data_IF_672312099572
#
_entry.id   IF_672312099572
#
_cell.length_a   1.000
_cell.length_b   1.000
_cell.length_c   1.000
_cell.angle_alpha   90.00
_cell.angle_beta   90.00
_cell.angle_gamma   90.00
#
_symmetry.space_group_name_H-M   'P 1'
#
loop_
_entity.id
_entity.type
_entity.pdbx_description
1 polymer ?
#
# COMPACT_ATOMS: atom_id res chain seq x y z
N UNK A 1 31.76 -15.59 22.90
CA UNK A 1 30.53 -14.74 23.59
C UNK A 1 30.24 -13.52 23.13
N UNK A 2 31.07 -12.43 23.21
CA UNK A 2 30.77 -11.82 22.77
C UNK A 2 29.67 -11.16 21.26
N UNK A 3 30.29 -11.56 20.41
CA UNK A 3 29.36 -11.84 19.42
C UNK A 3 27.76 -12.35 19.29
N UNK A 4 27.64 -13.53 20.21
CA UNK A 4 26.03 -13.95 20.55
C UNK A 4 25.95 -12.14 21.20
N UNK A 5 26.11 -11.96 22.04
CA UNK A 5 25.97 -10.67 23.06
C UNK A 5 25.30 -9.58 22.47
N UNK A 6 26.41 -9.41 21.06
CA UNK A 6 26.10 -8.25 19.88
C UNK A 6 24.85 -8.80 19.11
N UNK A 7 24.94 -9.39 18.32
CA UNK A 7 23.68 -10.28 17.76
C UNK A 7 22.40 -10.19 18.91
N UNK A 8 22.04 -10.16 19.56
CA UNK A 8 21.35 -10.53 20.24
C UNK A 8 20.45 -9.02 20.91
N UNK A 9 21.77 -8.19 20.81
CA UNK A 9 21.24 -6.68 21.73
C UNK A 9 20.99 -6.28 19.74
N UNK A 10 21.39 -6.60 18.71
CA UNK A 10 20.91 -5.94 17.56
C UNK A 10 19.31 -6.43 17.53
N UNK A 11 19.08 -7.42 17.43
CA UNK A 11 17.96 -8.22 17.50
C UNK A 11 16.89 -7.38 18.71
N UNK A 12 16.85 -7.06 19.91
CA UNK A 12 16.25 -6.07 20.52
C UNK A 12 15.96 -5.05 19.98
N UNK A 13 16.94 -4.44 19.77
CA UNK A 13 16.53 -2.64 19.19
C UNK A 13 15.76 -2.41 17.65
N UNK A 14 15.47 -3.95 17.15
CA UNK A 14 14.57 -3.82 15.69
C UNK A 14 13.51 -2.88 16.28
N UNK A 15 13.36 -1.94 15.38
CA UNK A 15 12.19 -1.53 15.51
C UNK A 15 11.24 -1.74 14.54
N UNK A 16 9.48 -1.85 14.73
CA UNK A 16 8.35 -2.34 14.11
C UNK A 16 7.88 -1.00 13.12
N UNK A 17 7.40 -1.22 11.76
CA UNK A 17 6.64 0.12 11.53
C UNK A 17 5.69 -0.97 11.11
N UNK A 18 4.89 -0.26 11.39
CA UNK A 18 3.06 -0.21 11.23
C UNK A 18 2.42 0.55 10.72
N UNK A 19 2.09 0.62 8.90
CA UNK A 19 1.84 1.15 8.54
C UNK A 19 0.29 0.35 8.03
N UNK A 20 -0.94 1.63 7.64
CA UNK A 20 -1.82 1.11 6.86
C UNK A 20 -2.84 2.02 6.57
N UNK A 21 -3.41 2.48 5.52
CA UNK A 21 -4.43 3.06 4.65
C UNK A 21 -6.41 2.80 4.84
N UNK A 22 -6.85 3.52 5.50
CA UNK A 22 -8.48 3.08 5.71
C UNK A 22 -8.78 3.43 3.07
N UNK A 23 -9.52 2.66 3.19
CA UNK A 23 -10.61 2.77 1.83
C UNK A 23 -11.80 2.62 2.10
N UNK A 24 -13.07 3.64 1.47
CA UNK A 24 -13.73 3.36 1.79
C UNK A 24 -14.98 2.31 1.57
N UNK A 25 -14.60 1.06 0.80
CA UNK A 25 -15.26 0.43 0.08
C UNK A 25 -14.15 -0.55 -0.89
N UNK A 26 -14.87 -1.80 -0.97
CA UNK A 26 -13.81 -2.92 -1.49
C UNK A 26 -13.79 -3.09 -2.95
N UNK A 27 -14.69 -2.02 -3.84
CA UNK A 27 -14.83 -2.01 -4.88
C UNK A 27 -15.33 -1.06 -5.25
N UNK A 28 -14.83 -0.02 -6.86
CA UNK A 28 -16.05 1.15 -7.13
C UNK A 28 -16.36 -0.03 -8.54
N UNK A 29 -17.82 0.51 -8.41
CA UNK A 29 -18.90 0.61 -9.55
C UNK A 29 -18.92 1.58 -10.75
N UNK A 30 -18.37 1.33 -11.94
CA UNK A 30 -18.24 2.68 -12.71
C UNK A 30 -19.29 2.47 -13.47
N UNK A 31 -20.31 3.44 -13.56
CA UNK A 31 -21.14 3.42 -14.29
C UNK A 31 -21.29 4.63 -15.90
N UNK A 32 -21.26 3.47 -16.22
CA UNK A 32 -21.30 3.89 -17.71
C UNK A 32 -21.89 5.18 -18.75
N UNK A 33 -23.08 5.81 -18.03
CA UNK A 33 -23.19 7.25 -18.49
C UNK A 33 -22.62 7.90 -17.00
N UNK A 34 -21.75 7.46 -16.44
CA UNK A 34 -20.90 8.58 -15.61
C UNK A 34 -19.50 8.67 -16.25
N UNK A 35 -19.25 10.49 -16.05
CA UNK A 35 -17.91 11.03 -16.02
C UNK A 35 -16.41 10.23 -15.17
N UNK A 36 -16.93 9.53 -13.70
CA UNK A 36 -16.04 9.68 -13.11
C UNK A 36 -16.61 8.46 -12.08
N UNK A 37 -16.30 7.66 -11.43
CA UNK A 37 -16.26 7.10 -9.79
C UNK A 37 -15.51 7.89 -8.87
N UNK A 38 -15.49 7.63 -7.59
CA UNK A 38 -14.44 8.41 -6.79
C UNK A 38 -14.50 6.91 -5.64
N UNK A 39 -12.98 7.23 -4.59
CA UNK A 39 -13.05 6.09 -3.70
C UNK A 39 -12.56 7.00 -2.98
N UNK A 40 -12.31 7.32 -1.46
CA UNK A 40 -12.22 8.12 -0.45
C UNK A 40 -10.82 6.73 -0.01
N UNK A 41 -9.87 7.81 0.31
CA UNK A 41 -8.38 6.83 1.09
C UNK A 41 -7.85 7.68 1.96
N UNK A 42 -7.91 7.22 3.40
CA UNK A 42 -7.99 8.21 4.66
C UNK A 42 -6.25 7.18 5.26
N UNK A 43 -5.60 8.00 6.01
CA UNK A 43 -4.60 7.57 6.62
C UNK A 43 -4.90 8.05 7.77
N UNK A 44 -5.19 7.20 8.33
CA UNK A 44 -5.62 7.14 10.16
C UNK A 44 -4.31 7.54 11.04
N UNK A 45 -3.18 7.16 10.64
CA UNK A 45 -1.79 7.78 11.62
C UNK A 45 -1.28 9.23 11.38
N UNK A 46 -0.79 9.66 12.56
CA UNK A 46 -0.15 10.83 12.84
C UNK A 46 1.16 11.35 11.86
N UNK A 47 1.57 10.11 11.25
CA UNK A 47 2.84 10.50 9.90
C UNK A 47 2.35 10.59 8.52
N UNK A 48 2.78 11.40 8.00
CA UNK A 48 2.11 11.72 6.06
C UNK A 48 2.61 10.40 5.07
N UNK A 49 1.14 9.83 4.40
CA UNK A 49 2.02 8.84 3.45
C UNK A 49 2.19 9.36 2.30
N UNK A 50 2.80 8.82 1.71
CA UNK A 50 3.07 9.10 0.08
C UNK A 50 1.92 7.78 -0.62
N UNK A 51 0.70 8.26 -1.29
CA UNK A 51 -0.39 7.38 -1.88
C UNK A 51 0.04 7.04 -3.37
N UNK A 52 0.33 6.38 -4.00
CA UNK A 52 0.55 5.63 -5.24
C UNK A 52 -0.80 5.04 -5.69
N UNK A 53 -1.47 5.03 -6.45
CA UNK A 53 -2.89 4.75 -7.07
C UNK A 53 -2.63 3.73 -8.48
N UNK A 54 -3.30 2.80 -9.00
CA UNK A 54 -2.87 2.26 -10.74
C UNK A 54 -4.67 1.54 -10.79
N UNK A 55 -4.85 1.36 -12.13
CA UNK A 55 -5.62 0.61 -12.69
C UNK A 55 -5.26 -0.46 -13.83
N UNK A 56 -5.06 -1.76 -13.25
CA UNK A 56 -4.24 -3.07 -14.05
C UNK A 56 -5.66 -3.36 -14.30
N UNK A 57 -5.82 -3.73 -15.97
CA UNK A 57 -7.00 -4.63 -16.54
C UNK A 57 -6.62 -6.13 -16.58
N UNK A 58 -5.51 -6.63 -16.21
CA UNK A 58 -5.03 -7.87 -16.46
C UNK A 58 -4.00 -8.33 -15.55
N UNK A 59 -4.98 -8.79 -13.96
CA UNK A 59 -3.78 -9.04 -12.73
C UNK A 59 -3.28 -10.67 -13.08
N UNK A 60 -3.25 -11.04 -14.24
CA UNK A 60 -2.76 -12.50 -14.57
C UNK A 60 -1.42 -12.37 -15.30
N UNK A 61 -1.45 -11.36 -16.36
CA UNK A 61 -0.26 -10.77 -17.28
C UNK A 61 0.97 -10.43 -15.89
N UNK A 62 1.66 -11.07 -15.72
CA UNK A 62 2.93 -10.77 -14.85
C UNK A 62 3.31 -9.38 -15.46
N UNK A 63 3.89 -8.18 -14.85
CA UNK A 63 5.04 -7.19 -15.31
C UNK A 63 4.89 -6.98 -16.70
N UNK A 64 3.84 -7.00 -17.85
CA UNK A 64 3.90 -6.69 -18.83
C UNK A 64 3.79 -5.23 -19.01
N UNK A 65 4.24 -4.25 -19.32
CA UNK A 65 3.92 -2.78 -19.52
C UNK A 65 3.05 -2.43 -20.16
N UNK A 66 1.49 -2.54 -19.90
CA UNK A 66 0.43 -2.66 -20.77
C UNK A 66 0.02 -1.30 -20.15
N UNK A 67 0.48 0.13 -20.04
CA UNK A 67 0.14 0.85 -20.58
C UNK A 67 -0.96 2.05 -19.45
N UNK A 68 0.30 2.40 -18.37
CA UNK A 68 -0.47 3.57 -17.79
C UNK A 68 -1.24 4.78 -18.60
N UNK A 69 -2.79 4.60 -18.66
CA UNK A 69 -3.69 5.94 -18.87
C UNK A 69 -3.22 6.75 -17.79
#
# INVERSE_FOLDING_TARGET
MWRLSVGLSLLLLSCSGIAGVEIGGNRVIYDAGAKQASISVSNPDDRPYLIQSWVDKSPEAGDGDETFI
#
